data_IF_922595909423
#
_entry.id   IF_922595909423
#
_cell.length_a   1.000
_cell.length_b   1.000
_cell.length_c   1.000
_cell.angle_alpha   90.00
_cell.angle_beta   90.00
_cell.angle_gamma   90.00
#
_symmetry.space_group_name_H-M   'P 1'
#
loop_
_entity.id
_entity.type
_entity.pdbx_description
1 polymer ?
#
# COMPACT_ATOMS: atom_id res chain seq x y z
N UNK A 1 -34.96 19.54 9.91
CA UNK A 1 -33.37 18.81 10.13
C UNK A 1 -33.60 17.78 10.65
N UNK A 2 -34.57 16.67 11.44
CA UNK A 2 -34.06 15.29 11.13
C UNK A 2 -33.99 14.63 10.04
N UNK A 3 -34.68 15.10 9.11
CA UNK A 3 -34.59 14.30 7.23
C UNK A 3 -33.35 14.56 7.33
N UNK A 4 -32.47 15.43 7.44
CA UNK A 4 -31.20 15.56 6.61
C UNK A 4 -29.98 14.86 7.31
N UNK A 5 -29.96 14.94 8.70
CA UNK A 5 -29.14 14.91 9.65
C UNK A 5 -29.50 14.44 10.62
N UNK A 6 -29.69 12.79 10.77
CA UNK A 6 -30.02 12.30 11.85
C UNK A 6 -28.89 11.81 13.30
N UNK A 7 -27.49 12.29 12.36
CA UNK A 7 -26.97 11.80 13.30
C UNK A 7 -26.23 13.21 14.54
N UNK A 8 -26.97 14.71 14.01
CA UNK A 8 -26.52 15.88 14.65
C UNK A 8 -27.94 15.52 16.28
N UNK A 9 -28.78 14.61 16.03
CA UNK A 9 -29.91 14.77 16.85
C UNK A 9 -29.82 13.81 17.80
N UNK A 10 -29.28 13.91 19.53
CA UNK A 10 -28.54 13.36 21.00
C UNK A 10 -29.84 12.66 21.27
N UNK A 11 -31.04 13.78 20.92
CA UNK A 11 -32.75 12.98 21.94
C UNK A 11 -33.56 12.26 20.88
N UNK A 12 -34.57 11.36 20.76
CA UNK A 12 -35.45 10.93 19.95
C UNK A 12 -36.48 11.56 20.26
N UNK A 13 -37.46 11.72 19.60
CA UNK A 13 -39.26 11.84 20.18
C UNK A 13 -39.74 11.35 21.48
N UNK A 14 -39.44 9.71 21.33
CA UNK A 14 -39.63 9.39 22.54
C UNK A 14 -39.25 9.31 23.59
N UNK A 15 -37.60 10.21 23.64
CA UNK A 15 -37.19 9.98 24.73
C UNK A 15 -37.89 11.59 25.53
N UNK A 16 -38.32 12.36 24.84
CA UNK A 16 -38.26 13.85 24.98
C UNK A 16 -39.95 13.83 25.62
N UNK A 17 -40.82 12.78 25.30
CA UNK A 17 -42.30 12.75 25.69
C UNK A 17 -42.08 11.79 27.28
N UNK A 18 -41.05 11.84 27.61
CA UNK A 18 -40.25 11.00 29.05
C UNK A 18 -40.38 12.33 30.07
N UNK A 19 -40.00 13.12 29.32
CA UNK A 19 -39.24 14.29 30.10
C UNK A 19 -41.05 15.07 30.99
N UNK A 20 -41.48 14.93 30.89
CA UNK A 20 -43.20 15.26 31.21
C UNK A 20 -43.48 16.56 31.00
N UNK A 21 -44.84 16.65 30.64
CA UNK A 21 -45.01 18.31 30.46
C UNK A 21 -44.33 19.11 31.02
N UNK A 22 -43.86 20.55 30.30
CA UNK A 22 -43.31 21.79 30.75
C UNK A 22 -44.77 22.08 31.72
N UNK A 23 -43.87 22.52 33.04
CA UNK A 23 -44.52 23.05 34.16
C UNK A 23 -45.04 24.18 34.15
N UNK A 24 -45.76 24.39 33.80
CA UNK A 24 -46.58 25.87 33.35
C UNK A 24 -46.64 26.50 34.91
N UNK A 25 -45.56 27.50 34.28
CA UNK A 25 -45.45 28.73 35.62
C UNK A 25 -46.54 29.53 35.54
N UNK A 26 -47.25 29.38 36.63
CA UNK A 26 -48.39 30.12 36.79
C UNK A 26 -47.71 31.96 37.02
N UNK A 27 -48.48 32.97 36.14
CA UNK A 27 -48.10 34.07 36.06
C UNK A 27 -48.06 34.69 37.65
N UNK A 28 -47.15 35.25 37.95
CA UNK A 28 -47.02 35.47 39.43
C UNK A 28 -47.72 37.26 39.27
N UNK A 29 -48.60 37.01 40.14
CA UNK A 29 -49.56 37.96 40.25
C UNK A 29 -48.93 39.37 40.75
N UNK A 30 -48.48 40.43 39.93
CA UNK A 30 -47.80 41.70 40.25
C UNK A 30 -48.63 42.64 41.09
N UNK A 31 -48.33 42.88 42.32
CA UNK A 31 -48.41 43.92 43.72
C UNK A 31 -47.61 44.99 43.12
N UNK A 32 -48.21 45.69 42.07
CA UNK A 32 -47.61 47.27 42.12
C UNK A 32 -47.38 47.63 43.22
N UNK A 33 -46.40 47.73 43.95
CA UNK A 33 -46.17 48.53 45.17
C UNK A 33 -44.31 49.40 44.47
N UNK A 34 -45.25 50.68 44.90
CA UNK A 34 -44.27 52.14 44.08
C UNK A 34 -43.10 51.86 44.87
N UNK A 35 -42.64 51.17 46.05
CA UNK A 35 -41.60 50.99 46.27
C UNK A 35 -40.65 50.12 46.24
N UNK A 36 -41.30 48.80 45.26
CA UNK A 36 -40.23 47.66 44.95
C UNK A 36 -39.03 48.19 43.27
N UNK A 37 -39.99 49.74 42.92
CA UNK A 37 -38.93 49.92 41.53
C UNK A 37 -37.28 50.23 41.79
N UNK A 38 -37.40 50.61 43.17
CA UNK A 38 -35.75 51.44 43.61
C UNK A 38 -34.97 49.90 44.39
N UNK A 39 -34.98 48.86 44.42
CA UNK A 39 -34.57 47.61 45.17
C UNK A 39 -34.17 46.69 44.09
N UNK A 40 -35.24 46.55 43.25
CA UNK A 40 -34.79 45.79 41.73
C UNK A 40 -34.16 46.16 40.00
N UNK A 41 -32.94 47.52 40.67
CA UNK A 41 -32.20 47.45 39.48
C UNK A 41 -31.04 45.98 39.58
N UNK A 42 -31.79 45.28 38.15
CA UNK A 42 -30.98 44.19 37.84
C UNK A 42 -29.88 44.78 37.55
N UNK A 43 -28.92 44.29 38.69
CA UNK A 43 -27.71 44.02 38.47
C UNK A 43 -27.41 43.44 37.17
N UNK A 44 -26.49 43.63 36.18
CA UNK A 44 -26.57 42.83 35.31
C UNK A 44 -25.20 41.38 35.91
N UNK A 45 -25.70 40.50 35.91
CA UNK A 45 -25.19 39.29 36.19
C UNK A 45 -24.58 39.09 34.88
N UNK A 46 -23.28 39.74 34.95
CA UNK A 46 -22.58 39.01 33.97
C UNK A 46 -22.66 37.29 33.84
N UNK A 47 -23.46 36.46 33.28
CA UNK A 47 -23.61 35.37 32.37
C UNK A 47 -22.10 35.07 32.04
N UNK A 48 -21.54 34.93 32.96
CA UNK A 48 -19.93 33.71 32.56
C UNK A 48 -20.91 33.03 30.91
N UNK A 49 -20.43 33.88 30.30
CA UNK A 49 -20.49 32.82 28.80
C UNK A 49 -19.04 32.09 29.19
N UNK A 50 -19.65 30.95 29.55
CA UNK A 50 -18.99 29.76 29.56
C UNK A 50 -18.70 29.58 28.17
N UNK A 51 -17.71 30.08 28.38
CA UNK A 51 -16.69 29.47 26.97
C UNK A 51 -16.77 27.96 26.53
N UNK A 52 -17.42 27.71 25.70
CA UNK A 52 -17.31 26.37 25.12
C UNK A 52 -16.77 26.52 24.03
N UNK A 53 -15.19 25.22 24.25
CA UNK A 53 -14.92 24.85 23.49
C UNK A 53 -15.08 24.05 22.69
N UNK A 54 -15.70 24.96 21.58
CA UNK A 54 -15.86 24.33 20.58
C UNK A 54 -14.76 23.49 19.54
N UNK A 55 -14.62 22.34 20.06
CA UNK A 55 -13.04 21.18 19.97
C UNK A 55 -13.38 20.75 18.16
N UNK A 56 -13.26 21.67 17.40
CA UNK A 56 -13.73 21.28 15.95
C UNK A 56 -12.26 20.58 15.74
N UNK A 57 -12.59 19.22 15.65
CA UNK A 57 -11.39 18.21 14.99
C UNK A 57 -11.62 18.40 13.63
N UNK A 58 -10.34 18.80 13.38
CA UNK A 58 -10.10 19.55 11.79
C UNK A 58 -9.89 18.02 11.07
N UNK A 59 -10.56 17.55 10.26
CA UNK A 59 -10.80 16.51 9.30
C UNK A 59 -9.55 15.91 8.86
N UNK A 60 -9.11 14.36 9.52
CA UNK A 60 -7.93 14.00 9.16
C UNK A 60 -8.13 13.16 7.60
N UNK A 61 -7.75 13.83 6.66
CA UNK A 61 -7.14 13.22 5.36
C UNK A 61 -6.62 12.38 5.25
N UNK A 62 -5.63 11.75 5.92
CA UNK A 62 -4.36 10.56 5.96
C UNK A 62 -5.35 9.22 6.70
N UNK A 63 -4.85 8.83 5.72
CA UNK A 63 -5.70 7.12 6.46
C UNK A 63 -4.04 6.11 5.93
N UNK A 64 -3.56 5.33 7.15
CA UNK A 64 -2.76 4.78 7.18
C UNK A 64 -3.01 3.39 7.22
N UNK A 65 -2.23 2.26 6.43
CA UNK A 65 -2.54 0.74 6.39
C UNK A 65 -1.31 -0.23 6.71
N UNK A 66 -1.49 -0.81 7.49
CA UNK A 66 0.01 -1.70 7.38
C UNK A 66 0.02 -3.31 7.38
N UNK A 67 0.63 -4.35 6.80
CA UNK A 67 0.30 -5.54 6.42
C UNK A 67 1.66 -6.06 7.05
N UNK A 68 1.94 -6.80 8.56
CA UNK A 68 3.48 -7.68 8.50
C UNK A 68 2.93 -9.22 8.35
N UNK A 69 3.67 -9.83 7.52
CA UNK A 69 3.67 -11.62 7.51
C UNK A 69 4.92 -11.98 7.54
N UNK A 70 5.61 -12.37 9.03
CA UNK A 70 6.13 -13.67 9.00
C UNK A 70 6.05 -15.02 8.84
N UNK A 71 7.10 -15.71 7.53
CA UNK A 71 6.74 -17.01 7.44
C UNK A 71 8.00 -17.78 7.80
N UNK A 72 8.05 -18.77 8.66
CA UNK A 72 9.35 -19.61 9.10
C UNK A 72 8.79 -20.77 8.39
N UNK A 73 10.22 -21.51 8.10
CA UNK A 73 9.84 -23.44 7.15
C UNK A 73 11.23 -24.13 8.32
N UNK A 74 11.01 -24.59 8.77
CA UNK A 74 12.04 -25.60 8.60
C UNK A 74 11.76 -27.42 8.97
N UNK A 75 13.06 -27.89 8.17
CA UNK A 75 12.82 -28.92 7.54
C UNK A 75 14.25 -29.65 8.31
N UNK A 76 13.96 -30.68 9.74
CA UNK A 76 15.15 -31.74 9.89
C UNK A 76 15.15 -32.63 9.45
N UNK A 77 16.54 -33.22 8.77
CA UNK A 77 16.45 -35.10 8.75
C UNK A 77 17.47 -35.28 9.30
N UNK A 78 17.98 -36.54 10.21
CA UNK A 78 18.75 -36.70 10.62
C UNK A 78 19.68 -37.40 9.88
N UNK A 79 21.34 -37.39 10.15
CA UNK A 79 22.40 -37.99 9.50
C UNK A 79 22.25 -39.59 8.98
N UNK A 80 21.04 -40.01 9.78
CA UNK A 80 21.39 -41.68 9.47
C UNK A 80 19.87 -42.16 8.67
N UNK A 81 18.82 -40.98 8.23
CA UNK A 81 17.81 -41.05 7.54
C UNK A 81 18.05 -42.02 6.34
N UNK A 82 17.13 -43.21 6.51
CA UNK A 82 17.66 -44.38 5.32
C UNK A 82 16.98 -43.90 3.60
N UNK A 83 16.83 -42.72 3.59
CA UNK A 83 16.16 -42.23 2.28
C UNK A 83 17.26 -40.95 2.08
N UNK A 84 18.32 -40.74 2.61
CA UNK A 84 19.01 -39.19 2.97
C UNK A 84 17.91 -38.24 2.86
N UNK A 85 18.84 -36.94 2.48
CA UNK A 85 17.89 -35.89 2.50
C UNK A 85 18.62 -34.44 3.20
N UNK A 86 18.40 -33.59 3.21
CA UNK A 86 18.76 -32.47 3.76
C UNK A 86 18.05 -31.28 4.83
N UNK A 87 18.62 -31.36 5.94
CA UNK A 87 18.03 -30.39 7.09
C UNK A 87 18.09 -28.74 6.39
N UNK A 88 17.24 -27.93 6.01
CA UNK A 88 17.05 -26.70 5.86
C UNK A 88 15.98 -25.86 6.71
N UNK A 89 16.38 -24.46 6.87
CA UNK A 89 15.45 -23.17 7.59
C UNK A 89 15.80 -22.33 6.68
N UNK A 90 14.21 -21.70 6.33
CA UNK A 90 14.16 -20.70 5.59
C UNK A 90 12.86 -19.64 6.62
N UNK A 91 13.15 -18.34 6.37
CA UNK A 91 12.63 -17.15 7.26
C UNK A 91 11.74 -16.59 6.23
N UNK A 92 10.90 -15.68 5.80
CA UNK A 92 10.18 -14.51 4.97
C UNK A 92 9.58 -13.82 6.24
N UNK A 93 10.22 -12.41 5.85
CA UNK A 93 9.25 -11.71 6.27
C UNK A 93 9.05 -10.15 5.54
N UNK A 94 7.83 -10.06 5.42
CA UNK A 94 7.07 -8.60 4.53
C UNK A 94 6.24 -7.71 5.11
N UNK A 95 6.77 -6.74 5.29
CA UNK A 95 5.99 -5.71 5.56
C UNK A 95 5.67 -4.45 4.24
N UNK A 96 4.02 -4.76 4.45
CA UNK A 96 3.60 -3.24 3.25
C UNK A 96 2.92 -2.29 4.48
N UNK A 97 3.32 -1.30 3.85
CA UNK A 97 3.37 0.40 4.79
C UNK A 97 2.54 1.07 3.75
N UNK A 98 0.96 1.54 3.44
CA UNK A 98 0.61 2.52 2.52
C UNK A 98 0.13 3.76 3.67
N UNK A 99 0.52 4.94 3.04
CA UNK A 99 0.13 6.67 3.86
C UNK A 99 -1.30 7.31 2.42
N UNK A 100 -1.75 7.35 2.43
CA UNK A 100 -2.94 7.55 1.73
C UNK A 100 -3.45 8.72 1.71
N UNK A 101 -3.29 9.85 1.61
CA UNK A 101 -3.90 11.93 1.94
C UNK A 101 -4.97 11.41 0.48
N UNK A 102 -6.02 11.75 0.95
CA UNK A 102 -7.43 12.50 -0.06
C UNK A 102 -7.86 13.64 0.51
N UNK A 103 -8.41 14.45 0.42
CA UNK A 103 -8.89 15.95 0.72
C UNK A 103 -10.42 15.80 0.11
N UNK A 104 -10.97 14.60 -0.35
CA UNK A 104 -12.07 14.34 -0.99
C UNK A 104 -12.38 15.26 -1.91
N UNK A 105 -11.77 16.29 -2.40
CA UNK A 105 -12.12 17.11 -3.77
C UNK A 105 -10.88 16.66 -4.71
N UNK A 106 -10.40 16.98 -4.84
CA UNK A 106 -9.24 17.17 -6.18
C UNK A 106 -7.75 16.55 -6.06
N UNK A 107 -7.50 16.43 -5.14
CA UNK A 107 -6.19 15.85 -4.85
C UNK A 107 -6.01 14.65 -3.73
N UNK A 108 -5.18 13.84 -4.25
CA UNK A 108 -4.81 12.13 -3.78
C UNK A 108 -3.05 12.22 -3.87
N UNK A 109 -2.94 11.76 -2.91
CA UNK A 109 -1.02 11.20 -2.65
C UNK A 109 -1.40 10.15 -2.38
N UNK A 110 -0.93 8.98 -2.69
CA UNK A 110 -0.81 8.14 -2.29
C UNK A 110 0.92 7.28 -1.87
N UNK A 111 1.22 6.63 -1.12
CA UNK A 111 2.52 6.47 -0.76
C UNK A 111 2.34 4.67 -0.40
N UNK A 112 3.23 3.81 -0.67
CA UNK A 112 3.44 2.24 -0.77
C UNK A 112 4.87 1.62 -0.53
N UNK A 113 4.97 1.25 0.55
CA UNK A 113 6.14 0.65 0.80
C UNK A 113 5.84 -0.23 0.78
N UNK A 114 6.91 -1.55 0.27
CA UNK A 114 6.91 -2.79 0.41
C UNK A 114 8.31 -3.34 0.38
N UNK A 115 8.55 -4.28 1.91
CA UNK A 115 9.61 -4.38 1.99
C UNK A 115 9.49 -6.34 2.27
N UNK A 116 10.36 -7.14 1.41
CA UNK A 116 10.54 -8.39 1.31
C UNK A 116 11.94 -8.85 1.98
N UNK A 117 12.08 -9.49 2.93
CA UNK A 117 13.07 -9.94 3.18
C UNK A 117 13.24 -11.49 3.42
N UNK A 118 13.63 -12.21 3.15
CA UNK A 118 14.22 -13.78 3.31
C UNK A 118 15.10 -14.35 3.44
N UNK A 119 15.83 -15.50 3.98
CA UNK A 119 16.71 -16.06 3.79
C UNK A 119 16.59 -17.56 4.17
N UNK A 120 17.26 -18.47 3.90
CA UNK A 120 17.49 -20.13 4.05
C UNK A 120 18.95 -20.05 3.85
N UNK A 121 18.89 -21.43 4.16
CA UNK A 121 20.10 -21.73 4.58
C UNK A 121 19.76 -23.36 3.91
N UNK A 122 21.30 -23.98 3.49
CA UNK A 122 21.06 -25.36 2.98
C UNK A 122 22.75 -25.97 3.19
N UNK A 123 22.42 -27.14 3.37
CA UNK A 123 23.62 -27.89 3.92
C UNK A 123 24.36 -28.47 2.36
N UNK A 124 23.96 -28.17 1.07
CA UNK A 124 24.60 -28.51 0.16
C UNK A 124 25.05 -27.00 -0.62
N UNK A 125 25.00 -26.07 0.34
CA UNK A 125 26.15 -24.70 0.24
C UNK A 125 26.97 -25.04 0.90
N UNK A 126 28.25 -25.02 0.88
CA UNK A 126 29.68 -24.98 1.17
C UNK A 126 30.20 -23.66 1.63
N UNK A 127 30.02 -22.59 0.66
CA UNK A 127 30.09 -21.60 1.01
C UNK A 127 29.25 -20.60 1.63
N UNK A 128 27.87 -20.96 1.94
CA UNK A 128 27.59 -19.86 2.75
C UNK A 128 26.55 -20.62 3.60
N UNK A 129 26.84 -20.09 4.40
CA UNK A 129 25.60 -21.01 5.93
C UNK A 129 24.35 -20.19 6.07
N UNK A 130 23.97 -18.87 5.54
CA UNK A 130 23.04 -18.32 4.94
C UNK A 130 23.15 -17.13 3.93
N UNK A 131 21.96 -18.07 3.22
CA UNK A 131 21.51 -16.45 2.08
C UNK A 131 20.31 -16.08 1.99
N UNK A 132 19.88 -14.82 1.34
CA UNK A 132 18.89 -14.55 0.77
C UNK A 132 18.28 -14.80 -0.10
N UNK A 133 16.84 -15.36 0.12
CA UNK A 133 15.67 -15.80 -1.02
C UNK A 133 14.82 -15.04 -1.32
N UNK A 134 14.60 -14.10 -0.91
CA UNK A 134 14.05 -12.90 -1.06
C UNK A 134 14.48 -11.18 -0.55
N UNK A 135 14.73 -10.78 -1.17
CA UNK A 135 14.95 -9.43 -0.95
C UNK A 135 14.64 -8.64 -1.82
N UNK A 136 13.85 -7.65 -1.27
CA UNK A 136 12.99 -6.19 -1.88
C UNK A 136 12.63 -5.28 -1.33
N UNK A 137 13.44 -3.89 -1.78
CA UNK A 137 12.52 -2.52 -1.10
C UNK A 137 11.96 -1.89 -2.47
N UNK A 138 10.78 -1.79 -2.13
CA UNK A 138 10.03 -0.87 -3.37
C UNK A 138 9.22 0.13 -2.62
N UNK A 139 9.51 1.32 -2.77
CA UNK A 139 8.33 2.43 -2.87
C UNK A 139 7.58 2.88 -4.03
N UNK A 140 6.38 3.19 -4.22
CA UNK A 140 5.51 3.41 -4.86
C UNK A 140 4.82 4.79 -4.23
N UNK A 141 5.19 5.98 -4.99
CA UNK A 141 4.39 7.12 -5.15
C UNK A 141 3.80 7.71 -5.90
N UNK A 142 2.36 8.22 -5.60
CA UNK A 142 1.39 8.68 -6.78
C UNK A 142 1.32 10.18 -5.97
N UNK A 143 0.49 11.14 -7.31
CA UNK A 143 -0.01 12.00 -6.52
C UNK A 143 -0.64 12.42 -7.92
N UNK A 144 -2.61 12.51 -7.75
CA UNK A 144 -2.92 12.40 -8.44
C UNK A 144 -4.30 13.61 -8.34
N UNK A 145 -4.27 13.94 -9.54
CA UNK A 145 -5.45 15.09 -9.88
C UNK A 145 -6.40 14.99 -10.44
N UNK A 146 -7.57 14.80 -9.39
CA UNK A 146 -8.91 14.54 -10.47
C UNK A 146 -9.50 15.28 -11.61
N UNK A 147 -9.41 14.84 -13.01
CA UNK A 147 -10.12 14.86 -14.00
C UNK A 147 -11.28 14.86 -14.20
N UNK A 148 -11.58 13.68 -13.78
CA UNK A 148 -13.19 13.32 -13.78
C UNK A 148 -13.88 12.40 -12.61
N UNK A 149 -14.88 11.46 -13.18
CA UNK A 149 -15.47 11.34 -11.34
C UNK A 149 -14.31 9.73 -11.51
N UNK A 150 -13.56 8.99 -12.53
CA UNK A 150 -12.99 8.04 -12.01
C UNK A 150 -11.62 7.97 -13.01
N UNK A 151 -11.12 9.23 -13.65
CA UNK A 151 -10.20 9.40 -14.05
C UNK A 151 -9.20 10.85 -13.55
N UNK A 152 -7.63 10.62 -13.02
CA UNK A 152 -7.02 11.13 -12.59
C UNK A 152 -5.56 11.40 -13.58
N UNK A 153 -5.17 12.60 -13.87
CA UNK A 153 -4.03 13.13 -14.07
C UNK A 153 -3.20 12.43 -13.44
N UNK A 154 -2.05 11.78 -13.13
CA UNK A 154 -1.08 11.06 -12.14
C UNK A 154 0.32 11.50 -12.54
N UNK A 155 1.39 12.04 -11.59
CA UNK A 155 2.72 11.88 -11.52
C UNK A 155 2.89 10.24 -10.64
N UNK A 156 3.35 9.10 -11.01
CA UNK A 156 4.02 8.24 -10.56
C UNK A 156 5.07 7.83 -10.24
N UNK A 157 6.14 7.39 -9.28
CA UNK A 157 7.27 7.00 -8.94
C UNK A 157 7.65 5.68 -8.24
N UNK A 158 8.22 4.98 -8.92
CA UNK A 158 8.49 3.65 -8.38
C UNK A 158 9.99 3.78 -8.51
N UNK A 159 10.44 3.54 -7.23
CA UNK A 159 11.80 3.35 -6.65
C UNK A 159 11.81 2.17 -6.38
N UNK A 160 12.97 0.91 -6.95
CA UNK A 160 13.03 -0.70 -5.87
C UNK A 160 14.86 -0.54 -5.90
N UNK A 161 14.95 -1.16 -5.12
CA UNK A 161 16.30 -2.19 -4.92
C UNK A 161 16.46 -3.09 -3.36
N UNK A 162 17.23 -3.61 -3.42
CA UNK A 162 17.60 -4.89 -1.98
C UNK A 162 18.39 -4.12 -1.14
N UNK A 163 18.05 -4.88 -0.15
CA UNK A 163 18.89 -4.29 1.26
C UNK A 163 20.47 -5.39 1.48
N UNK A 164 20.49 -6.28 1.05
CA UNK A 164 21.63 -7.48 1.25
C UNK A 164 21.99 -8.14 -0.01
N UNK A 165 23.09 -8.28 -0.04
CA UNK A 165 23.79 -9.19 -1.16
C UNK A 165 23.06 -10.11 -1.44
N UNK A 166 22.68 -10.17 -2.80
CA UNK A 166 22.37 -11.72 -3.30
C UNK A 166 23.41 -12.81 -3.84
N UNK A 167 23.25 -13.79 -3.52
CA UNK A 167 24.14 -14.83 -3.66
C UNK A 167 23.85 -15.94 -4.05
N UNK A 168 24.56 -17.21 -4.36
CA UNK A 168 23.99 -18.17 -5.50
C UNK A 168 24.96 -19.65 -4.31
N UNK A 169 24.43 -20.79 -4.35
CA UNK A 169 24.66 -21.78 -3.61
C UNK A 169 26.11 -22.04 -4.65
N UNK A 170 27.19 -22.69 -3.14
CA UNK A 170 28.63 -22.78 -3.85
C UNK A 170 29.14 -21.56 -4.85
N UNK A 171 28.88 -20.77 -5.16
CA UNK A 171 29.09 -19.49 -5.93
C UNK A 171 30.15 -18.21 -5.08
N UNK A 172 30.76 -17.83 -4.84
CA UNK A 172 31.53 -16.54 -4.42
C UNK A 172 31.47 -15.77 -5.01
N UNK A 173 30.73 -15.59 -6.58
CA UNK A 173 30.00 -14.35 -6.80
C UNK A 173 29.03 -13.60 -6.07
N UNK A 174 28.97 -12.12 -5.93
CA UNK A 174 27.72 -11.26 -5.65
C UNK A 174 27.09 -10.76 -6.66
N UNK A 175 25.63 -10.72 -6.55
CA UNK A 175 24.85 -11.06 -8.35
C UNK A 175 24.06 -9.54 -7.94
N UNK A 176 23.52 -8.97 -6.41
CA UNK A 176 23.19 -8.16 -6.27
C UNK A 176 23.50 -7.69 -5.28
N UNK A 177 23.53 -6.52 -4.75
CA UNK A 177 24.00 -5.59 -3.38
C UNK A 177 23.09 -4.22 -3.17
N UNK A 178 23.02 -3.81 -1.74
CA UNK A 178 22.41 -2.63 -1.89
C UNK A 178 22.71 -1.27 -2.83
N UNK A 179 21.59 -0.87 -3.53
CA UNK A 179 21.62 0.09 -4.58
C UNK A 179 22.49 -0.58 -5.99
N UNK A 180 22.62 -1.56 -5.82
CA UNK A 180 23.03 -2.60 -7.27
C UNK A 180 21.90 -3.30 -7.29
N UNK A 181 20.97 -3.05 -8.08
CA UNK A 181 20.66 -2.31 -8.73
C UNK A 181 19.93 -1.18 -8.30
N UNK A 182 19.29 0.08 -8.28
CA UNK A 182 18.53 0.68 -7.83
C UNK A 182 17.52 1.37 -9.28
N UNK A 183 16.71 0.89 -9.04
CA UNK A 183 15.52 1.56 -10.24
C UNK A 183 14.88 2.24 -9.89
N UNK A 184 14.33 3.65 -10.60
CA UNK A 184 13.90 4.34 -10.28
C UNK A 184 13.21 4.71 -11.55
N UNK A 185 12.02 4.88 -11.50
CA UNK A 185 10.94 4.82 -12.68
C UNK A 185 10.00 5.80 -12.14
N UNK A 186 10.14 7.22 -12.46
CA UNK A 186 9.39 8.47 -12.47
C UNK A 186 8.39 8.11 -13.91
N UNK A 187 7.21 8.39 -13.88
CA UNK A 187 6.43 8.85 -15.05
C UNK A 187 4.93 9.32 -14.93
N UNK A 188 4.44 9.82 -15.90
CA UNK A 188 3.62 11.07 -15.85
C UNK A 188 2.50 10.03 -16.95
N UNK A 189 1.24 10.14 -16.51
CA UNK A 189 -0.34 9.50 -17.35
C UNK A 189 -1.08 10.04 -16.57
N UNK A 190 -2.32 9.18 -16.77
CA UNK A 190 -3.84 8.89 -16.19
C UNK A 190 -3.68 7.48 -15.76
N UNK A 191 -4.57 7.94 -14.26
CA UNK A 191 -5.03 6.79 -13.43
C UNK A 191 -6.39 6.60 -13.64
N UNK A 192 -6.93 5.38 -14.17
CA UNK A 192 -8.64 4.92 -13.91
C UNK A 192 -8.65 4.47 -12.52
N UNK A 193 -9.97 4.53 -12.32
CA UNK A 193 -10.02 4.38 -10.87
C UNK A 193 -11.24 3.22 -11.00
N UNK A 194 -10.59 1.66 -10.67
CA UNK A 194 -11.72 0.79 -10.97
C UNK A 194 -12.32 0.26 -9.32
N UNK A 195 -13.79 0.82 -9.44
CA UNK A 195 -14.65 0.13 -8.92
C UNK A 195 -15.93 -0.43 -9.50
N UNK A 196 -15.97 -1.59 -9.58
CA UNK A 196 -16.91 -2.81 -10.34
C UNK A 196 -17.29 -3.58 -9.63
N UNK A 197 -18.51 -4.39 -9.90
CA UNK A 197 -19.55 -5.38 -9.70
C UNK A 197 -19.64 -5.19 -7.65
N UNK A 198 -20.10 -3.68 -7.35
CA UNK A 198 -21.24 -3.50 -6.11
C UNK A 198 -20.01 -3.27 -5.08
N UNK A 199 -18.38 -3.02 -5.83
CA UNK A 199 -17.56 -3.10 -4.85
C UNK A 199 -16.17 -4.33 -4.86
N UNK A 200 -16.86 -5.27 -5.85
CA UNK A 200 -15.89 -6.42 -5.36
C UNK A 200 -14.63 -6.00 -6.16
N UNK A 201 -14.65 -5.49 -7.28
CA UNK A 201 -13.43 -5.94 -8.11
C UNK A 201 -13.38 -3.87 -7.90
N UNK A 202 -11.81 -3.94 -7.09
CA UNK A 202 -11.35 -2.20 -7.21
C UNK A 202 -9.88 -2.73 -7.05
N UNK A 203 -9.53 -1.62 -7.92
CA UNK A 203 -8.14 -0.53 -8.09
C UNK A 203 -7.55 0.36 -9.22
N UNK A 204 -6.63 -0.07 -9.56
CA UNK A 204 -6.48 1.38 -10.05
C UNK A 204 -5.68 0.69 -11.42
N UNK A 205 -5.86 1.48 -12.81
CA UNK A 205 -5.17 1.63 -14.18
C UNK A 205 -4.40 2.58 -14.02
N UNK A 206 -3.11 2.40 -13.93
CA UNK A 206 -2.26 4.41 -14.44
C UNK A 206 -1.72 3.71 -16.08
N UNK A 207 -1.73 4.57 -17.05
CA UNK A 207 -1.35 4.83 -18.51
C UNK A 207 -0.38 5.70 -18.30
N UNK A 208 0.79 5.66 -18.25
CA UNK A 208 1.57 6.70 -18.54
C UNK A 208 2.06 6.39 -20.59
N UNK A 209 2.07 7.57 -21.13
CA UNK A 209 3.02 7.52 -22.14
C UNK A 209 4.40 7.97 -21.98
N UNK A 210 4.44 8.82 -21.11
CA UNK A 210 5.80 9.40 -20.77
C UNK A 210 6.42 8.74 -19.66
N UNK A 211 7.40 7.95 -19.62
CA UNK A 211 8.16 7.13 -18.37
C UNK A 211 9.54 7.49 -18.77
N UNK A 212 10.15 7.41 -17.58
CA UNK A 212 11.67 7.50 -17.35
C UNK A 212 12.24 5.99 -16.58
N UNK A 213 12.88 5.62 -16.85
CA UNK A 213 14.10 4.69 -16.33
C UNK A 213 15.31 5.05 -16.03
N UNK A 214 15.18 5.03 -14.62
CA UNK A 214 16.71 5.30 -14.21
C UNK A 214 16.96 4.07 -13.62
N UNK A 215 18.30 3.52 -14.13
CA UNK A 215 18.79 2.45 -13.01
C UNK A 215 20.29 2.98 -12.90
N UNK A 216 20.54 2.20 -11.33
CA UNK A 216 21.82 3.31 -10.79
C UNK A 216 22.45 1.70 -9.85
N UNK A 217 23.58 1.65 -10.63
CA UNK A 217 24.28 0.61 -9.78
C UNK A 217 25.85 0.95 -9.23
N UNK A 218 25.88 0.85 -8.07
CA UNK A 218 27.02 1.42 -7.05
C UNK A 218 28.21 0.22 -7.09
N UNK A 219 27.92 -0.78 -7.40
CA UNK A 219 29.03 -1.73 -7.48
C UNK A 219 29.49 -1.81 -9.01
N UNK A 220 30.36 -1.19 -9.64
CA UNK A 220 30.90 -1.68 -11.02
C UNK A 220 30.93 -2.74 -11.37
N UNK A 221 31.30 -3.85 -10.52
CA UNK A 221 31.83 -5.63 -11.07
C UNK A 221 29.99 -5.85 -11.50
N UNK A 222 29.35 -5.12 -10.85
CA UNK A 222 27.78 -5.20 -10.90
C UNK A 222 27.24 -5.02 -12.71
N UNK A 223 28.23 -3.66 -12.85
CA UNK A 223 27.25 -3.02 -13.95
C UNK A 223 26.94 -3.94 -15.55
N UNK A 224 27.59 -4.12 -15.87
CA UNK A 224 28.02 -5.18 -16.81
C UNK A 224 26.74 -6.26 -17.19
N UNK A 225 26.23 -6.73 -15.23
CA UNK A 225 25.20 -7.70 -15.95
C UNK A 225 24.11 -7.16 -15.81
N UNK A 226 24.06 -5.70 -15.20
CA UNK A 226 22.64 -4.98 -15.29
C UNK A 226 22.62 -4.55 -16.28
N UNK A 227 23.44 -4.57 -17.56
CA UNK A 227 23.10 -3.95 -18.97
C UNK A 227 23.76 -2.43 -19.02
N UNK A 228 24.64 -2.25 -17.72
CA UNK A 228 25.33 -0.94 -17.89
C UNK A 228 26.34 -1.19 -18.61
N UNK A 229 27.25 -0.13 -19.36
CA UNK A 229 28.48 -0.10 -20.16
C UNK A 229 29.36 -0.43 -18.85
N UNK A 230 30.86 -1.34 -18.87
CA UNK A 230 32.04 -1.37 -18.15
C UNK A 230 32.14 0.09 -17.33
N UNK A 231 31.83 0.20 -16.20
CA UNK A 231 32.74 1.49 -15.22
C UNK A 231 31.91 2.48 -15.08
N UNK A 232 30.57 1.89 -15.91
CA UNK A 232 29.41 3.54 -15.58
C UNK A 232 28.68 2.86 -14.84
N UNK A 233 27.76 3.87 -13.51
CA UNK A 233 27.24 3.63 -12.60
C UNK A 233 25.30 4.16 -12.96
N UNK A 234 25.24 4.43 -14.12
CA UNK A 234 23.93 4.74 -14.32
C UNK A 234 23.23 4.14 -15.86
N UNK A 235 22.18 4.01 -16.27
CA UNK A 235 21.67 3.52 -17.38
C UNK A 235 20.07 4.22 -17.68
N UNK A 236 20.14 4.91 -18.34
CA UNK A 236 18.22 5.95 -18.10
C UNK A 236 18.09 5.53 -19.88
N UNK A 237 16.53 4.87 -20.23
CA UNK A 237 15.84 4.95 -20.77
C UNK A 237 14.34 6.11 -20.87
N UNK A 238 13.88 6.22 -21.68
CA UNK A 238 12.60 7.02 -22.03
C UNK A 238 11.62 5.79 -22.66
N UNK A 239 10.22 5.88 -22.36
CA UNK A 239 9.59 5.14 -22.79
C UNK A 239 7.97 5.11 -22.52
N UNK A 240 7.42 4.10 -22.39
CA UNK A 240 5.61 4.18 -21.89
C UNK A 240 5.57 3.22 -20.60
N UNK A 241 4.99 3.48 -19.92
CA UNK A 241 4.73 2.53 -19.06
C UNK A 241 2.98 2.03 -18.27
N UNK A 242 2.97 0.51 -18.25
CA UNK A 242 1.18 0.71 -18.08
C UNK A 242 1.61 -0.37 -16.73
N UNK A 243 0.61 0.48 -15.53
CA UNK A 243 0.65 -0.41 -14.26
C UNK A 243 -0.95 -0.50 -14.02
N UNK A 244 -1.45 -1.74 -13.86
CA UNK A 244 -2.77 -2.35 -12.99
C UNK A 244 -2.25 -3.24 -12.20
N UNK A 245 -2.93 -2.61 -11.00
CA UNK A 245 -3.55 -2.81 -9.57
C UNK A 245 -4.99 -3.54 -9.39
N UNK A 246 -5.24 -5.02 -9.45
CA UNK A 246 -6.30 -4.70 -8.96
C UNK A 246 -6.37 -5.97 -8.19
N UNK A 247 -7.56 -5.86 -7.44
CA UNK A 247 -8.31 -6.80 -6.14
C UNK A 247 -9.58 -7.63 -6.43
N UNK A 248 -9.71 -8.74 -6.87
CA UNK A 248 -11.10 -8.83 -7.22
C UNK A 248 -11.36 -9.94 -5.85
N UNK A 249 -12.75 -10.08 -5.83
CA UNK A 249 -13.51 -10.88 -4.49
C UNK A 249 -14.53 -11.45 -5.15
N UNK A 250 -13.87 -12.98 -5.59
CA UNK A 250 -14.82 -13.35 -6.52
C UNK A 250 -16.22 -14.08 -5.46
N UNK A 251 -15.71 -14.51 -4.33
CA UNK A 251 -16.62 -15.23 -3.64
C UNK A 251 -16.05 -14.48 -1.92
N UNK A 252 -17.24 -14.87 -0.86
CA UNK A 252 -16.50 -14.66 0.37
C UNK A 252 -14.99 -15.33 0.72
N UNK A 253 -14.47 -16.18 0.32
CA UNK A 253 -13.86 -17.27 0.38
C UNK A 253 -12.61 -16.98 -0.83
N UNK A 254 -12.93 -16.79 -1.81
CA UNK A 254 -11.87 -16.43 -2.64
C UNK A 254 -11.25 -15.08 -3.73
N UNK A 255 -10.34 -14.48 -3.05
CA UNK A 255 -9.69 -13.33 -3.51
C UNK A 255 -8.74 -13.50 -4.64
N UNK A 256 -8.86 -13.12 -5.60
CA UNK A 256 -7.52 -12.46 -6.18
C UNK A 256 -7.29 -10.76 -6.39
N UNK A 257 -5.42 -11.05 -6.10
CA UNK A 257 -4.62 -9.77 -5.99
C UNK A 257 -3.69 -10.00 -7.44
N UNK A 258 -3.67 -8.85 -8.35
CA UNK A 258 -2.90 -9.02 -9.27
C UNK A 258 -2.60 -7.70 -9.60
N UNK A 259 -1.44 -7.63 -10.02
CA UNK A 259 -0.57 -6.47 -10.43
C UNK A 259 0.44 -6.73 -11.63
N UNK A 260 -0.21 -6.01 -12.67
CA UNK A 260 1.17 -5.91 -13.75
C UNK A 260 1.53 -4.70 -14.43
N UNK A 261 2.90 -4.88 -14.16
CA UNK A 261 3.77 -3.83 -14.85
C UNK A 261 4.14 -4.11 -15.78
N UNK A 262 4.23 -3.10 -17.32
CA UNK A 262 4.65 -3.13 -18.52
C UNK A 262 5.20 -1.51 -19.09
N UNK A 263 6.59 -2.10 -19.34
CA UNK A 263 7.64 -0.78 -19.27
C UNK A 263 8.04 -1.09 -20.70
N UNK A 264 7.81 0.11 -21.85
CA UNK A 264 8.75 -0.13 -23.49
C UNK A 264 9.22 0.86 -23.99
N UNK A 265 10.56 0.67 -24.28
CA UNK A 265 11.03 2.22 -25.17
C UNK A 265 10.66 1.88 -26.31
N UNK A 266 9.83 0.98 -26.87
CA UNK A 266 9.63 1.00 -28.36
C UNK A 266 10.07 -0.08 -29.16
N UNK A 267 11.46 -0.11 -28.47
CA UNK A 267 12.81 -1.28 -28.99
C UNK A 267 12.95 -2.19 -28.09
N UNK A 268 12.53 -2.06 -26.85
CA UNK A 268 13.19 -3.40 -25.39
C UNK A 268 11.23 -3.11 -24.68
N UNK A 269 11.01 -4.67 -24.36
CA UNK A 269 9.61 -4.51 -23.97
C UNK A 269 9.68 -5.26 -22.26
N UNK A 270 9.52 -5.25 -21.04
CA UNK A 270 9.73 -5.61 -20.00
C UNK A 270 8.34 -5.84 -19.33
N UNK A 271 7.86 -6.65 -19.07
CA UNK A 271 6.39 -7.55 -18.44
C UNK A 271 6.40 -8.15 -17.54
N UNK A 272 5.71 -7.68 -16.17
CA UNK A 272 5.68 -8.29 -15.01
C UNK A 272 4.01 -8.50 -14.51
N UNK A 273 4.22 -9.91 -14.51
CA UNK A 273 2.29 -10.11 -13.98
C UNK A 273 2.48 -10.72 -12.08
N UNK A 274 2.68 -10.00 -11.29
CA UNK A 274 2.50 -10.92 -9.98
C UNK A 274 0.68 -10.91 -9.97
N UNK A 275 0.66 -12.45 -9.32
CA UNK A 275 -0.86 -12.85 -9.18
C UNK A 275 -0.54 -13.45 -7.77
N UNK A 276 -1.53 -13.06 -7.20
CA UNK A 276 -2.03 -13.82 -5.59
C UNK A 276 -3.42 -14.42 -5.63
N UNK A 277 -3.73 -15.82 -6.05
CA UNK A 277 -5.32 -16.38 -5.38
C UNK A 277 -4.73 -16.54 -4.34
N UNK A 278 -5.79 -16.11 -2.96
CA UNK A 278 -6.11 -16.45 -1.90
C UNK A 278 -7.46 -17.18 -1.86
N UNK A 279 -7.74 -18.58 -1.09
CA UNK A 279 -8.55 -19.48 -0.74
C UNK A 279 -8.40 -20.08 0.51
N UNK A 280 -9.67 -19.12 0.94
CA UNK A 280 -10.14 -19.18 2.45
C UNK A 280 -10.94 -20.33 3.15
N UNK A 281 -10.38 -21.66 3.43
CA UNK A 281 -11.38 -22.49 3.57
C UNK A 281 -12.28 -22.44 4.81
N UNK A 282 -11.45 -22.10 6.26
CA UNK A 282 -12.21 -21.19 7.18
C UNK A 282 -11.45 -20.48 8.20
N UNK A 283 -12.09 -19.85 9.44
CA UNK A 283 -11.74 -18.87 10.11
C UNK A 283 -10.07 -19.09 10.63
N UNK A 284 -9.39 -21.04 10.42
CA UNK A 284 -7.77 -21.08 10.63
C UNK A 284 -7.18 -21.09 9.78
N UNK A 285 -7.44 -21.86 8.32
CA UNK A 285 -7.10 -21.89 7.22
C UNK A 285 -7.18 -21.30 5.90
N UNK A 286 -6.15 -21.12 5.16
CA UNK A 286 -6.25 -20.61 4.28
C UNK A 286 -4.77 -20.60 3.58
N UNK A 287 -5.24 -20.98 2.06
CA UNK A 287 -4.29 -21.19 0.66
C UNK A 287 -4.05 -20.08 0.34
N UNK A 288 -2.61 -20.07 -0.26
CA UNK A 288 -2.18 -18.84 -1.31
C UNK A 288 -1.55 -19.13 -2.24
N UNK A 289 -2.06 -18.88 -3.62
CA UNK A 289 -1.17 -19.66 -4.58
C UNK A 289 -0.99 -18.24 -5.49
N UNK A 290 0.84 -18.29 -5.74
CA UNK A 290 1.59 -16.88 -6.01
C UNK A 290 2.20 -17.39 -7.55
N UNK A 291 1.45 -16.65 -8.60
CA UNK A 291 2.41 -17.14 -9.82
C UNK A 291 2.42 -16.00 -10.30
N UNK A 292 3.96 -15.66 -10.79
CA UNK A 292 4.43 -15.16 -11.26
C UNK A 292 5.50 -15.05 -12.76
N UNK A 293 4.38 -14.62 -14.04
CA UNK A 293 5.30 -14.52 -15.04
C UNK A 293 5.90 -13.58 -15.47
N UNK A 294 7.13 -13.05 -16.24
CA UNK A 294 8.30 -11.95 -15.95
C UNK A 294 8.44 -12.40 -17.50
N UNK A 295 8.32 -11.69 -18.20
CA UNK A 295 8.99 -11.06 -19.79
C UNK A 295 10.03 -9.72 -20.29
N UNK A 296 11.10 -10.01 -20.44
CA UNK A 296 12.14 -9.25 -20.79
C UNK A 296 12.67 -9.49 -21.85
N UNK A 297 12.79 -8.55 -22.91
CA UNK A 297 13.79 -9.00 -24.14
C UNK A 297 14.93 -8.18 -24.21
N UNK A 298 15.10 -7.58 -22.86
CA UNK A 298 16.18 -6.91 -23.00
C UNK A 298 17.28 -7.65 -22.10
N UNK A 299 17.06 -8.85 -21.97
CA UNK A 299 17.97 -9.78 -21.28
C UNK A 299 18.93 -10.69 -22.26
N UNK A 300 19.90 -10.73 -22.19
CA UNK A 300 20.58 -11.59 -23.17
C UNK A 300 20.13 -13.01 -23.27
N UNK A 301 19.88 -13.41 -24.64
CA UNK A 301 18.94 -14.98 -24.46
C UNK A 301 20.41 -15.99 -24.29
N UNK A 302 20.01 -17.24 -23.34
CA UNK A 302 21.10 -17.73 -23.40
C UNK A 302 19.97 -19.21 -24.04
N UNK A 303 21.19 -20.02 -24.46
CA UNK A 303 20.69 -21.59 -24.98
C UNK A 303 19.38 -21.87 -24.08
N UNK A 304 19.20 -21.87 -22.91
CA UNK A 304 18.65 -22.21 -22.16
C UNK A 304 16.97 -21.79 -21.54
N UNK A 305 17.18 -20.28 -21.64
CA UNK A 305 16.27 -19.15 -20.89
C UNK A 305 16.08 -18.35 -22.03
N UNK A 306 14.90 -18.60 -22.61
CA UNK A 306 13.67 -17.61 -23.07
C UNK A 306 13.70 -16.38 -22.12
N UNK A 307 12.79 -15.46 -23.50
CA UNK A 307 12.68 -14.33 -22.70
C UNK A 307 11.37 -14.14 -21.49
N UNK A 308 10.80 -15.15 -21.56
CA UNK A 308 10.04 -15.90 -19.92
C UNK A 308 10.31 -16.35 -19.04
N UNK A 309 9.86 -16.08 -17.93
CA UNK A 309 10.36 -16.44 -16.58
C UNK A 309 9.24 -16.47 -15.60
N UNK A 310 8.95 -17.50 -14.98
CA UNK A 310 8.22 -17.81 -14.55
C UNK A 310 8.48 -18.31 -12.80
N UNK A 311 8.12 -17.93 -11.51
CA UNK A 311 8.00 -18.40 -10.50
C UNK A 311 7.10 -18.40 -9.95
#
# INVERSE_FOLDING_TARGET
MYLHRPDLVQSTQSQLDKVGPLIDAKPAEVVSDADIMERVAPKPEETEIAQVDILVKKPNFWKFYGDYTLQMFQNYISSNWYKGGESNYSALATLTLQANYNNKQRFRWENKLEMRLGFQNSRSDTLHTVKTSEDLLRYTGKIGLQATKRWYYTLQVIASTQFMRGLKSNDKNIYSDFLSPLNINPSIGMDYSVDWFKGRLKGSVHLAPFAYNLKYVKRTELATRYGLEEGKHTKSDFGSEITLDLNWQFTKDIRWKTRLYGYTTYKRALLEWENTFTFVVNKYISSNVFVYPRFDDGTKRDLHHGYWQFK
#
